data_IF_261073740710
#
_entry.id   IF_261073740710
#
_cell.length_a   1.000
_cell.length_b   1.000
_cell.length_c   1.000
_cell.angle_alpha   90.00
_cell.angle_beta   90.00
_cell.angle_gamma   90.00
#
_symmetry.space_group_name_H-M   'P 1'
#
loop_
_entity.id
_entity.type
_entity.pdbx_description
1 polymer ?
#
# COMPACT_ATOMS: atom_id res chain seq x y z
N UNK A 1 -44.71 -76.88 1.55
CA UNK A 1 -45.26 -77.75 1.87
C UNK A 1 -45.55 -78.02 3.54
N UNK A 2 -46.80 -78.24 3.84
CA UNK A 2 -47.42 -78.44 4.66
C UNK A 2 -47.09 -77.60 5.93
N UNK A 3 -47.94 -77.21 6.77
CA UNK A 3 -48.49 -77.03 8.18
C UNK A 3 -48.68 -78.55 9.02
N UNK A 4 -49.35 -78.36 10.04
CA UNK A 4 -49.39 -77.86 11.65
C UNK A 4 -49.50 -78.41 12.42
N UNK A 5 -48.96 -78.31 13.93
CA UNK A 5 -49.77 -78.76 15.32
C UNK A 5 -49.75 -77.76 16.35
N UNK A 6 -51.37 -77.20 16.90
CA UNK A 6 -52.20 -77.29 17.29
C UNK A 6 -52.20 -76.72 18.71
N UNK A 7 -53.51 -76.33 19.33
CA UNK A 7 -53.60 -76.02 20.67
C UNK A 7 -53.50 -74.74 20.87
N UNK A 8 -54.33 -73.85 21.25
CA UNK A 8 -56.16 -73.45 21.23
C UNK A 8 -56.17 -73.18 23.10
N UNK A 9 -56.75 -72.07 23.33
CA UNK A 9 -57.67 -71.51 24.56
C UNK A 9 -57.39 -69.93 24.55
N UNK A 10 -58.13 -69.15 24.24
CA UNK A 10 -59.53 -68.43 24.97
C UNK A 10 -59.43 -67.89 26.38
N UNK A 11 -59.83 -66.98 26.09
CA UNK A 11 -59.41 -65.49 26.69
C UNK A 11 -60.59 -65.40 28.20
N UNK A 12 -60.36 -65.14 29.05
CA UNK A 12 -61.28 -64.34 29.55
C UNK A 12 -60.97 -62.27 29.71
N UNK A 13 -61.95 -61.55 29.73
CA UNK A 13 -62.09 -60.73 30.17
C UNK A 13 -61.79 -60.00 31.70
N UNK A 14 -60.49 -59.34 31.95
CA UNK A 14 -60.74 -58.94 33.62
C UNK A 14 -60.74 -57.50 34.06
N UNK A 15 -61.24 -56.79 35.21
CA UNK A 15 -61.50 -55.51 35.07
C UNK A 15 -60.17 -54.38 35.54
N UNK A 16 -60.76 -53.39 35.45
CA UNK A 16 -59.60 -52.53 35.89
C UNK A 16 -58.93 -52.22 37.01
N UNK A 17 -57.66 -51.95 37.03
CA UNK A 17 -57.20 -51.45 38.02
C UNK A 17 -56.26 -50.26 37.87
N UNK A 18 -56.52 -49.21 38.54
CA UNK A 18 -55.71 -48.10 38.22
C UNK A 18 -54.86 -47.77 39.14
N UNK A 19 -53.63 -48.40 38.94
CA UNK A 19 -51.99 -47.98 39.58
C UNK A 19 -51.68 -46.58 38.99
N UNK A 20 -51.60 -45.79 40.40
CA UNK A 20 -51.47 -44.22 40.43
C UNK A 20 -49.66 -43.99 41.02
N UNK A 21 -48.75 -43.76 40.04
CA UNK A 21 -47.27 -43.31 40.35
C UNK A 21 -47.21 -42.50 39.42
N UNK A 22 -47.81 -41.63 38.95
CA UNK A 22 -47.49 -40.58 37.98
C UNK A 22 -46.45 -39.62 39.38
N UNK A 23 -45.12 -39.25 39.19
CA UNK A 23 -44.29 -37.92 39.73
C UNK A 23 -45.48 -36.75 39.41
N UNK A 24 -45.31 -35.65 39.84
CA UNK A 24 -45.54 -34.50 39.69
C UNK A 24 -45.31 -34.18 37.98
N UNK A 25 -46.24 -34.37 37.33
CA UNK A 25 -46.03 -34.15 35.86
C UNK A 25 -45.52 -32.64 35.77
N UNK A 26 -44.24 -32.27 35.50
CA UNK A 26 -43.76 -31.25 35.30
C UNK A 26 -44.45 -29.97 34.06
N UNK A 27 -45.18 -28.80 34.79
CA UNK A 27 -46.33 -28.47 33.54
C UNK A 27 -45.59 -27.50 32.30
N UNK A 28 -45.79 -27.49 31.34
CA UNK A 28 -45.26 -26.31 30.03
C UNK A 28 -44.81 -24.87 31.25
N UNK A 29 -46.16 -24.83 31.91
CA UNK A 29 -46.09 -23.36 32.61
C UNK A 29 -44.99 -23.24 33.89
N UNK A 30 -44.77 -24.46 34.52
CA UNK A 30 -43.51 -24.18 35.44
C UNK A 30 -42.01 -24.29 35.00
N UNK A 31 -41.49 -25.03 33.50
CA UNK A 31 -40.71 -24.59 32.48
C UNK A 31 -41.09 -23.09 32.26
N UNK A 32 -41.97 -22.54 31.68
CA UNK A 32 -41.67 -21.16 31.16
C UNK A 32 -41.56 -20.00 32.34
N UNK A 33 -42.07 -20.48 33.37
CA UNK A 33 -41.45 -19.80 34.89
C UNK A 33 -40.04 -20.00 34.89
N UNK A 34 -39.26 -21.14 35.26
CA UNK A 34 -38.34 -21.20 35.26
C UNK A 34 -37.17 -20.37 34.21
N UNK A 35 -37.79 -21.11 33.04
CA UNK A 35 -37.05 -20.04 32.25
C UNK A 35 -36.79 -18.76 32.17
N UNK A 36 -37.94 -18.37 32.49
CA UNK A 36 -38.25 -16.77 32.67
C UNK A 36 -37.65 -15.95 34.17
N UNK A 37 -37.69 -16.63 35.00
CA UNK A 37 -36.69 -16.78 36.38
C UNK A 37 -34.75 -16.71 35.66
N UNK A 38 -34.52 -17.71 35.22
CA UNK A 38 -33.28 -17.83 34.94
C UNK A 38 -33.13 -16.50 33.83
N UNK A 39 -33.97 -16.01 32.49
CA UNK A 39 -33.77 -15.27 31.96
C UNK A 39 -33.59 -13.99 32.48
N UNK A 40 -34.72 -13.76 33.64
CA UNK A 40 -34.39 -12.78 34.99
C UNK A 40 -33.11 -12.56 35.25
N UNK A 41 -32.55 -13.90 35.79
CA UNK A 41 -31.20 -13.80 36.43
C UNK A 41 -30.54 -13.17 35.68
N UNK A 42 -30.25 -14.29 34.98
CA UNK A 42 -29.26 -13.95 33.62
C UNK A 42 -29.34 -12.21 32.74
N UNK A 43 -29.75 -11.74 32.71
CA UNK A 43 -30.38 -10.27 32.41
C UNK A 43 -30.19 -9.08 33.40
N UNK A 44 -29.76 -9.69 34.76
CA UNK A 44 -29.18 -8.67 35.93
C UNK A 44 -27.65 -8.88 36.26
N UNK A 45 -27.12 -9.53 35.60
CA UNK A 45 -25.62 -9.92 35.40
C UNK A 45 -24.88 -8.96 34.32
N UNK A 46 -25.23 -8.47 34.17
CA UNK A 46 -25.20 -7.09 32.81
C UNK A 46 -24.54 -6.13 34.06
N UNK A 47 -23.95 -5.65 34.72
CA UNK A 47 -23.46 -4.61 35.66
C UNK A 47 -23.63 -3.50 34.96
N UNK A 48 -24.17 -2.25 35.21
CA UNK A 48 -24.13 -0.86 34.40
C UNK A 48 -22.87 -0.65 34.39
N UNK A 49 -22.30 -1.15 34.52
CA UNK A 49 -20.91 -0.67 34.36
C UNK A 49 -19.87 -1.98 33.38
N UNK A 50 -20.57 -2.73 33.03
CA UNK A 50 -19.92 -3.49 32.15
C UNK A 50 -20.88 -3.29 30.83
N UNK A 51 -22.29 -3.05 30.76
CA UNK A 51 -22.83 -2.20 29.76
C UNK A 51 -22.16 -0.81 28.92
N UNK A 52 -21.45 0.13 29.81
CA UNK A 52 -21.02 1.08 29.37
C UNK A 52 -19.51 0.77 28.92
N UNK A 53 -18.69 -0.19 29.56
CA UNK A 53 -17.93 -0.48 29.07
C UNK A 53 -18.05 -1.35 27.20
N UNK A 54 -18.83 -1.83 27.42
CA UNK A 54 -19.19 -2.49 26.07
C UNK A 54 -19.50 -1.36 24.91
N UNK A 55 -20.30 -0.84 25.57
CA UNK A 55 -20.54 0.70 24.67
C UNK A 55 -19.34 1.41 24.44
N UNK A 56 -18.28 1.58 25.27
CA UNK A 56 -16.99 2.22 24.68
C UNK A 56 -15.83 1.14 24.20
N UNK A 57 -16.17 -0.12 24.25
CA UNK A 57 -15.51 -0.89 22.97
C UNK A 57 -16.04 -0.97 22.00
N UNK A 58 -17.33 -0.64 21.91
CA UNK A 58 -17.85 -0.53 20.70
C UNK A 58 -17.81 0.44 19.64
N UNK A 59 -17.72 1.50 20.32
CA UNK A 59 -17.39 3.00 19.67
C UNK A 59 -16.02 2.38 19.38
N UNK A 60 -14.81 2.30 20.55
CA UNK A 60 -13.17 1.75 19.48
C UNK A 60 -13.79 1.35 18.70
N UNK A 61 -14.02 0.12 18.77
CA UNK A 61 -14.18 -0.96 17.75
C UNK A 61 -14.66 -0.24 16.53
N UNK A 62 -15.44 0.91 16.69
CA UNK A 62 -16.06 1.57 15.07
C UNK A 62 -15.07 2.42 14.74
N UNK A 63 -13.96 3.21 15.12
CA UNK A 63 -13.32 3.82 15.15
C UNK A 63 -11.89 3.15 14.02
N UNK A 64 -11.70 2.21 15.27
CA UNK A 64 -10.32 1.67 14.67
C UNK A 64 -10.69 0.93 13.00
N UNK A 65 -12.10 0.58 12.68
CA UNK A 65 -12.94 0.09 11.20
C UNK A 65 -12.65 1.26 10.67
N UNK A 66 -13.64 2.89 10.70
CA UNK A 66 -13.16 3.60 10.02
C UNK A 66 -12.11 4.27 9.77
N UNK A 67 -11.22 3.73 10.49
CA UNK A 67 -9.63 4.38 10.53
C UNK A 67 -9.10 3.66 9.16
N UNK A 68 -9.23 2.15 9.62
CA UNK A 68 -8.69 1.62 8.67
C UNK A 68 -9.43 1.82 7.70
N UNK A 69 -10.21 1.85 6.62
CA UNK A 69 -10.86 2.35 5.95
C UNK A 69 -10.28 3.61 5.29
N UNK A 70 -10.74 4.67 5.96
CA UNK A 70 -9.83 5.73 5.46
C UNK A 70 -8.37 5.16 5.18
N UNK A 71 -7.66 4.55 5.92
CA UNK A 71 -6.16 4.16 5.54
C UNK A 71 -6.00 3.16 4.14
N UNK A 72 -7.06 2.55 4.18
CA UNK A 72 -6.86 1.62 2.68
C UNK A 72 -7.07 2.68 1.72
N UNK A 73 -7.94 3.49 1.69
CA UNK A 73 -8.48 4.72 0.46
C UNK A 73 -7.34 5.44 0.08
N UNK A 74 -6.48 5.45 1.19
CA UNK A 74 -4.77 6.28 0.82
C UNK A 74 -4.31 5.74 0.09
N UNK A 75 -4.52 4.14 -0.08
CA UNK A 75 -3.42 2.85 -1.06
C UNK A 75 -1.95 2.99 -0.88
N UNK A 76 -2.15 2.53 0.69
CA UNK A 76 -0.85 2.88 0.82
C UNK A 76 0.38 1.74 0.00
N UNK A 77 -0.04 0.73 -0.70
CA UNK A 77 0.26 -0.46 -0.88
C UNK A 77 0.81 0.55 -2.88
N UNK A 78 0.37 1.22 -3.24
CA UNK A 78 0.66 2.23 -4.43
C UNK A 78 1.58 2.78 -3.87
N UNK A 79 1.55 3.53 -2.95
CA UNK A 79 2.96 4.91 -2.47
C UNK A 79 4.01 3.74 -2.68
N UNK A 80 3.85 2.69 -1.64
CA UNK A 80 4.97 2.23 -1.39
C UNK A 80 5.64 1.73 -2.89
N UNK A 81 4.84 1.00 -3.61
CA UNK A 81 5.03 -0.23 -4.86
C UNK A 81 5.55 0.91 -6.12
N UNK A 82 5.01 2.01 -6.30
CA UNK A 82 5.04 2.60 -7.41
C UNK A 82 5.74 4.14 -7.04
N UNK A 83 5.02 4.93 -5.99
CA UNK A 83 5.41 6.32 -5.96
C UNK A 83 6.32 6.88 -5.45
N UNK A 84 7.08 5.93 -3.83
CA UNK A 84 8.08 6.42 -3.68
C UNK A 84 9.41 5.84 -4.43
N UNK A 85 9.27 4.74 -4.71
CA UNK A 85 10.66 4.11 -6.04
C UNK A 85 10.69 5.15 -7.29
N UNK A 86 9.77 5.30 -7.94
CA UNK A 86 9.74 5.76 -9.20
C UNK A 86 10.19 7.25 -8.40
N UNK A 87 9.96 8.38 -7.77
CA UNK A 87 10.39 9.32 -7.23
C UNK A 87 12.12 9.31 -6.77
N UNK A 88 12.15 8.39 -6.05
CA UNK A 88 13.55 7.90 -6.03
C UNK A 88 14.31 7.58 -7.40
N UNK A 89 13.99 7.11 -8.21
CA UNK A 89 14.94 6.97 -9.37
C UNK A 89 14.98 7.84 -9.99
N UNK A 90 14.13 8.60 -10.58
CA UNK A 90 14.56 10.07 -10.99
C UNK A 90 14.92 10.72 -10.16
N UNK A 91 14.63 11.15 -8.88
CA UNK A 91 15.72 11.99 -8.42
C UNK A 91 17.33 11.85 -8.43
N UNK A 92 17.52 10.10 -8.51
CA UNK A 92 18.95 9.20 -8.77
C UNK A 92 19.29 10.23 -10.34
N UNK A 93 18.63 9.85 -11.05
CA UNK A 93 18.46 10.50 -12.39
C UNK A 93 18.81 11.50 -12.62
N UNK A 94 18.19 12.33 -12.42
CA UNK A 94 18.55 13.54 -12.24
C UNK A 94 20.32 14.19 -11.25
N UNK A 95 20.53 13.51 -10.53
CA UNK A 95 21.91 13.57 -9.57
C UNK A 95 22.79 13.29 -10.91
N UNK A 96 22.68 11.57 -11.43
CA UNK A 96 23.51 11.54 -12.27
C UNK A 96 23.70 11.98 -13.50
N UNK A 97 22.84 12.68 -14.30
CA UNK A 97 22.46 13.87 -15.28
C UNK A 97 23.58 15.33 -14.94
N UNK A 98 22.86 15.32 -13.76
CA UNK A 98 24.12 17.23 -13.34
C UNK A 98 25.46 16.78 -12.97
N UNK A 99 25.96 15.68 -12.65
CA UNK A 99 26.80 15.34 -12.84
C UNK A 99 27.68 15.63 -13.88
N UNK A 100 27.01 14.63 -15.11
CA UNK A 100 27.52 14.15 -16.09
C UNK A 100 27.26 15.76 -17.08
N UNK A 101 26.94 16.51 -17.17
CA UNK A 101 26.23 17.99 -17.14
C UNK A 101 27.56 18.85 -16.85
N UNK A 102 27.84 18.78 -15.77
CA UNK A 102 29.22 19.32 -14.80
C UNK A 102 30.57 19.11 -15.01
N UNK A 103 30.52 17.69 -15.45
CA UNK A 103 31.91 16.73 -15.83
C UNK A 103 31.82 17.85 -17.46
N UNK A 104 31.34 17.78 -18.52
CA UNK A 104 31.69 18.29 -19.77
C UNK A 104 31.55 19.56 -19.94
N UNK A 105 30.94 20.47 -18.93
CA UNK A 105 31.19 22.04 -18.25
C UNK A 105 32.68 21.92 -18.35
N UNK A 106 33.37 21.25 -17.05
CA UNK A 106 34.38 21.43 -16.43
C UNK A 106 35.42 21.19 -17.85
N UNK A 107 35.28 19.92 -18.83
CA UNK A 107 36.36 19.18 -19.89
C UNK A 107 36.62 20.81 -20.53
N UNK A 108 35.42 21.49 -21.24
CA UNK A 108 35.32 22.38 -21.54
C UNK A 108 36.00 23.65 -20.92
N UNK A 109 36.43 23.91 -19.89
CA UNK A 109 36.95 25.27 -19.33
C UNK A 109 38.51 24.66 -19.32
N UNK A 110 38.32 22.83 -19.74
CA UNK A 110 40.09 22.94 -19.62
C UNK A 110 40.39 22.92 -20.94
N UNK A 111 39.61 23.42 -22.40
CA UNK A 111 39.73 23.70 -23.55
C UNK A 111 39.82 25.03 -23.89
N UNK A 112 39.64 25.54 -22.93
CA UNK A 112 39.17 27.15 -23.05
C UNK A 112 40.54 27.39 -22.74
N UNK A 113 41.27 26.99 -21.34
CA UNK A 113 42.15 27.19 -20.49
C UNK A 113 43.43 27.05 -21.60
N UNK A 114 43.54 26.11 -22.39
CA UNK A 114 44.27 25.79 -23.61
C UNK A 114 44.57 26.37 -24.84
N UNK A 115 43.54 26.84 -24.98
CA UNK A 115 43.69 28.12 -26.11
C UNK A 115 43.80 29.13 -25.56
N UNK A 116 43.63 29.54 -24.11
CA UNK A 116 43.79 30.69 -23.87
C UNK A 116 45.03 31.21 -24.16
N UNK A 117 46.42 30.51 -23.93
CA UNK A 117 47.56 30.76 -23.85
C UNK A 117 48.17 31.02 -25.54
N UNK A 118 47.33 30.49 -26.71
CA UNK A 118 47.41 31.66 -27.53
C UNK A 118 46.49 32.42 -27.91
N UNK A 119 46.16 33.26 -26.98
CA UNK A 119 45.47 35.00 -27.30
C UNK A 119 46.24 35.45 -27.00
N UNK A 120 46.16 36.54 -26.67
CA UNK A 120 47.08 38.19 -26.49
C UNK A 120 46.66 37.74 -25.00
N UNK A 121 47.88 38.74 -24.43
CA UNK A 121 47.83 38.87 -22.68
C UNK A 121 46.75 39.09 -22.03
N UNK A 122 46.30 40.24 -22.34
CA UNK A 122 45.05 40.89 -21.95
C UNK A 122 43.61 39.62 -22.30
N UNK A 123 43.39 39.31 -23.29
CA UNK A 123 41.70 37.96 -23.13
C UNK A 123 42.77 36.92 -22.73
N UNK A 124 43.50 36.36 -22.76
CA UNK A 124 43.88 35.47 -22.22
C UNK A 124 43.91 35.40 -20.44
N UNK A 125 43.82 36.50 -19.69
CA UNK A 125 43.78 37.00 -18.48
C UNK A 125 42.43 36.73 -18.52
N UNK A 126 41.62 37.65 -19.51
CA UNK A 126 40.45 37.34 -18.74
C UNK A 126 39.75 36.22 -18.93
N UNK A 127 39.96 35.57 -20.09
CA UNK A 127 39.54 34.19 -20.20
C UNK A 127 39.81 33.41 -18.73
N UNK A 128 40.65 33.07 -19.05
CA UNK A 128 41.24 32.39 -17.37
C UNK A 128 40.65 32.97 -15.97
N UNK A 129 40.37 34.33 -16.14
CA UNK A 129 39.33 34.86 -15.08
C UNK A 129 37.87 33.80 -14.97
N UNK A 130 37.75 34.36 -16.44
CA UNK A 130 35.75 33.77 -16.68
C UNK A 130 36.25 32.01 -16.08
N UNK A 131 36.99 31.26 -16.86
CA UNK A 131 37.04 29.88 -16.30
C UNK A 131 37.10 29.41 -14.74
N UNK A 132 37.89 30.32 -13.98
CA UNK A 132 37.92 30.15 -12.87
C UNK A 132 36.66 30.60 -11.87
N UNK A 133 36.26 31.55 -12.63
CA UNK A 133 34.57 31.87 -11.80
C UNK A 133 33.39 30.86 -11.94
N UNK A 134 33.73 29.74 -13.27
CA UNK A 134 32.89 29.11 -13.73
C UNK A 134 32.92 27.59 -12.79
N UNK A 135 34.54 27.42 -12.52
CA UNK A 135 35.00 26.14 -11.94
C UNK A 135 34.24 26.63 -9.98
N UNK A 136 34.37 27.51 -9.70
CA UNK A 136 33.75 28.24 -8.20
C UNK A 136 31.95 27.66 -8.56
N UNK A 137 31.72 28.21 -9.44
CA UNK A 137 30.18 28.03 -9.61
C UNK A 137 30.02 26.32 -9.94
N UNK A 138 30.33 25.68 -10.52
CA UNK A 138 29.93 24.30 -10.76
C UNK A 138 30.14 23.28 -9.49
N UNK A 139 30.91 24.22 -8.14
CA UNK A 139 31.18 23.31 -7.09
C UNK A 139 30.16 23.33 -6.24
N UNK A 140 29.42 24.23 -6.52
CA UNK A 140 27.92 24.14 -6.11
C UNK A 140 26.67 22.97 -5.86
N UNK A 141 27.38 21.86 -7.17
CA UNK A 141 26.74 20.84 -7.71
C UNK A 141 27.00 19.93 -6.34
N UNK A 142 28.19 19.90 -5.84
CA UNK A 142 28.12 18.72 -4.33
C UNK A 142 27.19 19.22 -3.50
N UNK A 143 26.71 20.34 -3.28
CA UNK A 143 25.68 20.69 -2.30
C UNK A 143 24.65 20.18 -3.05
N UNK A 144 23.97 20.45 -4.05
CA UNK A 144 22.44 20.23 -4.72
C UNK A 144 22.58 18.70 -4.59
N UNK A 145 23.71 17.83 -5.02
CA UNK A 145 24.05 16.46 -5.15
C UNK A 145 23.50 16.09 -3.65
N UNK A 146 24.18 16.32 -2.89
CA UNK A 146 23.90 15.64 -1.25
C UNK A 146 22.65 16.29 -0.52
N UNK A 147 21.90 17.13 -1.30
CA UNK A 147 20.82 17.73 -0.60
C UNK A 147 19.86 16.68 -1.11
N UNK A 148 19.86 16.34 -2.78
CA UNK A 148 19.20 15.47 -3.27
C UNK A 148 18.64 13.75 -2.37
N UNK A 149 20.20 13.63 -2.45
CA UNK A 149 20.63 12.30 -1.45
C UNK A 149 19.76 12.55 -0.21
N UNK A 150 19.65 13.50 0.46
CA UNK A 150 19.13 13.58 2.08
C UNK A 150 17.73 13.36 1.71
N UNK A 151 17.23 13.79 0.87
CA UNK A 151 15.61 14.02 0.12
C UNK A 151 14.94 13.15 -0.04
N UNK A 152 16.17 11.85 -1.06
CA UNK A 152 15.78 10.12 -1.05
C UNK A 152 16.25 10.11 -0.28
N UNK A 153 16.74 10.21 0.61
CA UNK A 153 16.96 8.94 2.37
C UNK A 153 15.63 9.41 2.66
N UNK A 154 15.00 10.17 2.95
CA UNK A 154 13.90 10.47 3.75
C UNK A 154 13.09 10.08 3.06
N UNK A 155 12.62 10.05 1.87
CA UNK A 155 11.55 9.39 1.33
C UNK A 155 12.02 8.03 1.31
N UNK A 156 12.64 7.11 1.60
CA UNK A 156 13.33 6.09 1.57
C UNK A 156 12.56 5.60 3.19
N UNK A 157 12.37 6.51 4.03
CA UNK A 157 12.19 6.10 5.19
C UNK A 157 11.03 6.03 5.86
N UNK A 158 10.50 7.40 4.89
CA UNK A 158 8.79 7.46 4.64
C UNK A 158 8.17 6.35 4.33
N UNK A 159 8.84 5.62 3.22
CA UNK A 159 8.45 4.18 2.79
C UNK A 159 8.74 3.12 3.94
N UNK A 160 9.67 3.25 4.87
CA UNK A 160 10.11 2.21 5.90
C UNK A 160 8.69 2.01 6.92
N UNK A 161 8.22 3.52 7.17
CA UNK A 161 7.22 3.72 7.85
C UNK A 161 5.53 3.43 7.79
N UNK A 162 5.46 3.58 6.20
CA UNK A 162 4.48 3.44 5.89
C UNK A 162 4.04 1.33 6.04
N UNK A 163 5.40 0.60 5.79
CA UNK A 163 5.46 -0.26 5.46
C UNK A 163 5.01 -1.07 7.11
N UNK A 164 6.00 -0.17 8.32
CA UNK A 164 5.40 -1.12 9.18
C UNK A 164 4.26 -0.41 10.12
N UNK A 165 3.03 0.40 9.62
CA UNK A 165 2.19 0.95 9.87
C UNK A 165 0.82 -0.32 8.51
N UNK A 166 1.39 -0.38 7.95
CA UNK A 166 0.63 -2.10 7.10
C UNK A 166 0.74 -2.71 7.88
N UNK A 167 1.94 -3.06 8.52
CA UNK A 167 2.38 -4.97 9.57
C UNK A 167 1.53 -4.57 10.47
N UNK A 168 1.52 -3.46 11.62
CA UNK A 168 1.03 -3.54 12.91
C UNK A 168 -1.07 -3.37 12.23
N UNK A 169 -1.29 -2.84 11.36
CA UNK A 169 -2.77 -3.11 11.16
C UNK A 169 -3.23 -4.23 10.65
N UNK A 170 -2.39 -5.30 10.28
CA UNK A 170 -2.85 -6.46 10.18
C UNK A 170 -2.98 -6.65 8.61
N UNK A 171 -2.54 -6.08 7.97
CA UNK A 171 -3.66 -5.87 6.53
C UNK A 171 -2.13 -6.75 5.75
N UNK A 172 -1.65 -7.32 5.80
CA UNK A 172 -1.12 -8.76 5.90
C UNK A 172 -2.00 -10.00 5.94
N UNK A 173 -2.96 -10.00 6.37
CA UNK A 173 -3.74 -11.62 6.42
C UNK A 173 -5.33 -11.67 6.34
N UNK A 174 -5.18 -11.97 5.22
CA UNK A 174 -6.67 -11.82 4.41
C UNK A 174 -7.72 -10.82 4.30
N UNK A 175 -7.39 -10.92 2.75
CA UNK A 175 -8.54 -10.30 1.83
C UNK A 175 -7.49 -10.00 0.18
N UNK A 176 -6.74 -11.08 -0.47
CA UNK A 176 -6.36 -11.13 -1.58
C UNK A 176 -6.27 -11.93 -2.37
N UNK A 177 -6.99 -13.04 -2.36
CA UNK A 177 -6.95 -13.83 -3.27
C UNK A 177 -8.65 -14.11 -4.52
N UNK A 178 -10.01 -13.49 -3.83
CA UNK A 178 -10.72 -13.68 -4.70
C UNK A 178 -10.60 -12.28 -5.10
N UNK A 179 -10.20 -12.05 -6.63
CA UNK A 179 -10.28 -10.79 -7.05
C UNK A 179 -8.75 -10.86 -8.45
N UNK A 180 -9.32 -11.16 -9.25
CA UNK A 180 -8.50 -11.21 -10.64
C UNK A 180 -6.96 -10.73 -10.37
N UNK A 181 -6.21 -10.93 -10.50
CA UNK A 181 -5.00 -9.99 -11.12
C UNK A 181 -5.12 -9.25 -12.31
N UNK A 182 -5.49 -8.45 -12.67
CA UNK A 182 -5.31 -7.46 -13.39
C UNK A 182 -4.35 -6.29 -12.99
N UNK A 183 -3.17 -7.42 -13.70
CA UNK A 183 -1.72 -6.37 -14.19
C UNK A 183 -2.03 -5.16 -14.15
N UNK A 184 -1.23 -4.66 -13.57
CA UNK A 184 -0.93 -3.12 -13.56
C UNK A 184 -1.28 -2.44 -14.88
N UNK A 185 -2.06 -1.62 -15.32
CA UNK A 185 -1.23 -0.70 -16.59
C UNK A 185 -0.15 -0.41 -16.48
N UNK A 186 0.93 -1.07 -18.00
CA UNK A 186 2.60 -0.29 -17.55
C UNK A 186 2.15 1.14 -17.21
N UNK A 187 3.09 1.81 -16.21
CA UNK A 187 3.01 3.02 -15.57
C UNK A 187 2.65 4.02 -16.65
N UNK A 188 1.40 4.72 -17.12
CA UNK A 188 0.95 5.17 -17.42
C UNK A 188 2.00 6.79 -16.49
N UNK A 189 2.99 7.36 -17.56
CA UNK A 189 3.34 8.13 -16.73
C UNK A 189 2.12 9.73 -16.59
N UNK A 190 2.58 10.09 -15.37
CA UNK A 190 1.63 10.82 -14.38
C UNK A 190 1.60 11.63 -15.56
N UNK A 191 0.09 11.92 -15.85
CA UNK A 191 -0.46 12.99 -16.82
C UNK A 191 -0.40 13.86 -15.64
N UNK A 192 0.52 15.00 -15.75
CA UNK A 192 -0.02 15.46 -14.47
C UNK A 192 -1.56 16.57 -15.23
N UNK A 193 -2.55 17.21 -14.46
CA UNK A 193 -3.22 17.99 -14.46
C UNK A 193 -1.96 19.50 -14.76
N UNK A 194 -1.00 19.40 -15.19
CA UNK A 194 -0.61 20.50 -15.36
C UNK A 194 -1.20 21.56 -16.67
N UNK A 195 -1.78 22.67 -16.11
CA UNK A 195 -2.63 23.06 -17.19
C UNK A 195 -1.96 23.98 -18.99
N UNK A 196 -0.64 23.99 -18.42
CA UNK A 196 0.58 24.79 -19.17
C UNK A 196 0.71 23.97 -20.86
N UNK A 197 0.70 24.65 -21.78
CA UNK A 197 0.54 24.03 -22.81
C UNK A 197 1.71 23.36 -23.50
N UNK A 198 2.39 23.41 -22.65
CA UNK A 198 4.44 22.47 -22.90
C UNK A 198 4.78 21.43 -22.07
N UNK A 199 3.54 21.30 -20.87
CA UNK A 199 3.87 20.23 -19.97
C UNK A 199 3.88 18.54 -20.62
N UNK A 200 3.49 18.43 -21.99
CA UNK A 200 3.88 17.30 -22.58
C UNK A 200 5.15 17.20 -23.09
N UNK A 201 5.40 18.45 -23.03
CA UNK A 201 6.89 18.75 -23.41
C UNK A 201 8.48 18.33 -22.67
N UNK A 202 8.37 18.69 -21.44
CA UNK A 202 9.17 18.86 -20.77
C UNK A 202 9.25 17.14 -19.98
N UNK A 203 9.83 16.10 -20.63
CA UNK A 203 10.23 14.88 -20.29
C UNK A 203 11.76 15.27 -19.80
N UNK A 204 11.82 14.57 -18.43
CA UNK A 204 13.02 15.08 -17.63
C UNK A 204 14.41 14.12 -18.51
N UNK A 205 15.26 13.92 -17.66
CA UNK A 205 15.95 12.97 -18.07
C UNK A 205 15.84 11.32 -18.05
N UNK A 206 15.76 10.68 -19.09
CA UNK A 206 15.52 9.43 -19.69
C UNK A 206 16.58 8.26 -18.62
N UNK A 207 15.77 7.82 -17.94
CA UNK A 207 16.05 6.79 -16.77
C UNK A 207 16.70 5.69 -17.70
N UNK A 208 17.85 4.93 -17.41
CA UNK A 208 18.93 4.32 -18.70
C UNK A 208 17.67 2.95 -18.94
N UNK A 209 17.18 2.36 -17.88
CA UNK A 209 15.93 1.31 -18.72
C UNK A 209 14.97 2.05 -19.30
N UNK A 210 14.48 3.27 -19.60
CA UNK A 210 13.58 3.57 -20.22
C UNK A 210 14.10 4.84 -21.25
N UNK A 211 15.15 4.59 -21.58
CA UNK A 211 15.88 5.48 -22.69
C UNK A 211 15.51 4.50 -23.98
N UNK A 212 15.51 5.22 -25.28
CA UNK A 212 15.53 4.68 -26.42
C UNK A 212 16.84 4.61 -26.83
N UNK A 213 16.88 3.18 -27.23
CA UNK A 213 17.94 2.56 -27.78
C UNK A 213 18.42 2.96 -29.03
N UNK A 214 19.71 3.83 -29.75
CA UNK A 214 20.16 4.37 -30.61
C UNK A 214 19.61 3.15 -32.20
N UNK A 215 19.22 1.89 -31.79
CA UNK A 215 18.90 1.05 -32.51
C UNK A 215 17.10 1.38 -32.80
N UNK A 216 16.71 1.69 -31.84
CA UNK A 216 14.94 2.29 -31.44
C UNK A 216 14.92 3.70 -32.47
N UNK A 217 16.01 4.59 -31.97
CA UNK A 217 15.68 5.97 -33.20
C UNK A 217 16.20 5.80 -34.17
N UNK A 218 16.96 4.27 -34.53
CA UNK A 218 17.38 4.51 -36.35
C UNK A 218 16.64 3.62 -36.91
N UNK A 219 15.81 3.01 -36.33
CA UNK A 219 14.37 1.90 -36.90
C UNK A 219 13.24 2.95 -37.05
N UNK A 220 12.87 4.02 -36.18
CA UNK A 220 11.83 4.78 -36.37
C UNK A 220 12.38 5.86 -37.51
N UNK A 221 13.67 6.48 -37.73
CA UNK A 221 14.12 7.27 -38.97
C UNK A 221 14.29 6.36 -39.95
N UNK A 222 14.39 5.49 -40.15
CA UNK A 222 14.27 4.30 -41.35
C UNK A 222 12.80 4.36 -41.58
N UNK A 223 11.82 4.58 -40.72
CA UNK A 223 10.13 4.40 -41.29
C UNK A 223 9.82 5.64 -42.09
N UNK A 224 10.23 6.72 -41.88
CA UNK A 224 9.94 7.98 -42.66
C UNK A 224 10.79 8.32 -43.88
N UNK A 225 11.39 7.08 -44.29
CA UNK A 225 12.04 6.96 -45.81
C UNK A 225 11.14 5.55 -46.49
#
# INVERSE_FOLDING_TARGET
MAVPSKFSAKQPAGEAAADSSAGPAVTTEEVVSVVEQMLSNLRGDLSPGAMQLYGELEDLARFIRDARKDLAEIRPEDIRDHHIPSATDELDAVIGATEEATGRILDACEVFSEVSGKLSEEDSERTMNAVTEIYEACNFQDITGQRITKVVGTLKHIEDKIEQLLQAFGAGVNNAKDGAAKKPPAAEKPKGKDGRPDADLLNGPQLPGNANSQEDIDAILASFD
#
